data_IF_187148628841
#
_entry.id   IF_187148628841
#
_cell.length_a   1.000
_cell.length_b   1.000
_cell.length_c   1.000
_cell.angle_alpha   90.00
_cell.angle_beta   90.00
_cell.angle_gamma   90.00
#
_symmetry.space_group_name_H-M   'P 1'
#
loop_
_entity.id
_entity.type
_entity.pdbx_description
1 polymer ?
#
# COMPACT_ATOMS: atom_id res chain seq x y z
N UNK A 1 16.66 -9.29 16.57
CA UNK A 1 17.35 -9.01 14.77
C UNK A 1 15.41 -9.02 14.16
N UNK A 2 15.50 -10.19 14.24
CA UNK A 2 13.56 -10.33 13.87
C UNK A 2 12.38 -9.31 14.38
N UNK A 3 12.73 -9.38 15.00
CA UNK A 3 10.89 -8.02 15.61
C UNK A 3 11.32 -6.52 15.22
N UNK A 4 13.05 -6.26 14.18
CA UNK A 4 12.91 -4.72 14.04
C UNK A 4 11.52 -4.52 12.24
N UNK A 5 11.42 -5.54 11.96
CA UNK A 5 10.63 -5.49 10.67
C UNK A 5 9.08 -5.53 11.40
N UNK A 6 9.16 -6.64 12.21
CA UNK A 6 7.57 -6.70 12.51
C UNK A 6 6.65 -5.62 12.94
N UNK A 7 7.98 -4.68 13.89
CA UNK A 7 7.37 -3.58 14.55
C UNK A 7 6.93 -2.30 13.92
N UNK A 8 8.00 -2.46 12.43
CA UNK A 8 7.57 -1.52 11.67
C UNK A 8 6.27 -1.72 10.92
N UNK A 9 6.00 -3.30 10.54
CA UNK A 9 5.22 -3.14 9.50
C UNK A 9 3.71 -3.16 10.36
N UNK A 10 3.62 -3.22 11.84
CA UNK A 10 2.97 -3.01 12.88
C UNK A 10 2.54 -2.17 13.21
N UNK A 11 3.41 -1.44 13.39
CA UNK A 11 3.41 0.36 13.40
C UNK A 11 2.60 1.24 12.34
N UNK A 12 3.20 0.87 10.94
CA UNK A 12 2.33 1.58 10.02
C UNK A 12 1.08 1.17 9.77
N UNK A 13 0.83 -0.55 9.97
CA UNK A 13 -0.64 -0.45 10.36
C UNK A 13 -1.26 -0.17 11.01
N UNK A 14 -0.84 -0.09 12.20
CA UNK A 14 -1.28 1.13 13.54
C UNK A 14 -1.75 2.59 13.44
N UNK A 15 -0.49 2.96 12.47
CA UNK A 15 -0.65 4.39 12.13
C UNK A 15 -1.64 4.41 11.39
N UNK A 16 -1.74 3.87 10.35
CA UNK A 16 -2.81 3.49 9.04
C UNK A 16 -4.50 3.91 9.83
N UNK A 17 -4.78 2.65 10.14
CA UNK A 17 -5.94 2.57 11.06
C UNK A 17 -6.13 3.59 12.15
N UNK A 18 -5.32 4.09 12.94
CA UNK A 18 -5.43 5.08 13.97
C UNK A 18 -5.70 6.96 13.12
N UNK A 19 -5.28 7.06 12.25
CA UNK A 19 -5.36 7.89 11.32
C UNK A 19 -6.59 7.94 10.65
N UNK A 20 -6.90 7.16 10.18
CA UNK A 20 -8.41 7.28 9.41
C UNK A 20 -9.64 6.95 10.62
N UNK A 21 -9.51 6.14 11.98
CA UNK A 21 -10.54 6.44 12.41
C UNK A 21 -10.61 6.89 13.63
N UNK A 22 -9.89 7.59 13.99
CA UNK A 22 -9.24 8.40 15.29
C UNK A 22 -9.11 9.86 14.94
N UNK A 23 -8.40 10.09 13.93
CA UNK A 23 -8.00 11.39 13.35
C UNK A 23 -8.75 11.75 11.94
N UNK A 24 -9.53 10.96 11.57
CA UNK A 24 -10.14 11.14 10.45
C UNK A 24 -9.38 11.45 9.50
N UNK A 25 -8.17 11.19 9.04
CA UNK A 25 -7.26 11.55 8.12
C UNK A 25 -6.83 10.00 7.18
N UNK A 26 -7.64 9.89 5.98
CA UNK A 26 -6.72 9.05 5.36
C UNK A 26 -5.14 9.39 4.64
N UNK A 27 -4.10 8.61 5.17
CA UNK A 27 -3.09 8.88 4.47
C UNK A 27 -2.66 8.53 3.56
N UNK A 28 -3.86 7.24 3.04
CA UNK A 28 -2.98 6.42 1.92
C UNK A 28 -3.92 7.38 0.47
N UNK A 29 -5.02 7.62 0.84
CA UNK A 29 -5.46 8.65 0.37
C UNK A 29 -4.48 9.79 -0.58
N UNK A 30 -4.11 10.54 1.05
CA UNK A 30 -3.01 11.86 0.67
C UNK A 30 -1.34 11.36 0.03
N UNK A 31 -1.01 9.99 -0.29
CA UNK A 31 0.05 9.60 -0.73
C UNK A 31 0.20 9.16 -2.21
N UNK A 32 -1.21 8.70 -2.09
CA UNK A 32 -1.51 8.22 -3.70
C UNK A 32 -2.34 9.23 -4.14
N UNK A 33 -3.03 10.36 -3.47
CA UNK A 33 -3.41 11.80 -4.28
C UNK A 33 -2.10 12.24 -5.50
N UNK A 34 -1.30 12.61 -4.12
CA UNK A 34 0.34 13.18 -4.46
C UNK A 34 0.69 12.40 -5.66
N UNK A 35 1.05 11.28 -5.47
CA UNK A 35 1.59 10.43 -6.71
C UNK A 35 0.75 10.31 -8.05
N UNK A 36 -0.38 10.52 -8.18
CA UNK A 36 -1.61 10.07 -8.88
C UNK A 36 -1.05 12.33 -9.81
N UNK A 37 -1.15 12.97 -8.55
CA UNK A 37 -0.96 14.60 -9.13
C UNK A 37 0.22 14.44 -9.98
N UNK A 38 1.63 13.73 -9.10
CA UNK A 38 2.99 14.11 -9.80
C UNK A 38 3.07 13.36 -11.36
N UNK A 39 2.14 12.27 -11.30
CA UNK A 39 1.92 11.52 -12.51
C UNK A 39 0.98 11.55 -13.67
N UNK A 40 0.26 12.84 -13.39
CA UNK A 40 -0.42 13.42 -14.39
C UNK A 40 -0.02 14.87 -15.17
N UNK A 41 0.53 14.16 -16.32
CA UNK A 41 1.20 15.56 -17.13
C UNK A 41 0.22 16.28 -17.47
N UNK A 42 -1.34 15.72 -17.39
CA UNK A 42 -2.55 17.09 -18.18
C UNK A 42 -2.66 17.76 -17.00
N UNK A 43 -2.34 17.88 -15.55
CA UNK A 43 -2.47 18.29 -14.71
C UNK A 43 -4.80 18.64 -14.34
N UNK A 44 -5.19 17.76 -15.12
CA UNK A 44 -6.37 17.52 -14.85
C UNK A 44 -6.51 16.75 -13.02
N UNK A 45 -7.64 16.95 -12.83
CA UNK A 45 -7.77 16.50 -11.23
C UNK A 45 -8.71 15.02 -11.51
N UNK A 46 -7.48 14.66 -10.91
CA UNK A 46 -8.08 13.01 -10.72
C UNK A 46 -8.98 12.51 -9.63
N UNK A 47 -10.49 12.64 -9.43
CA UNK A 47 -11.40 12.82 -8.91
C UNK A 47 -11.96 11.20 -8.39
N UNK A 48 -11.56 10.85 -7.69
CA UNK A 48 -11.74 9.23 -6.74
C UNK A 48 -12.79 9.67 -5.82
N UNK A 49 -13.91 8.63 -5.71
CA UNK A 49 -14.41 8.60 -4.88
C UNK A 49 -14.14 8.36 -3.38
N UNK A 50 -14.66 9.42 -2.27
CA UNK A 50 -14.31 8.47 -1.08
C UNK A 50 -13.99 7.30 -0.22
N UNK A 51 -15.56 6.54 -0.60
CA UNK A 51 -15.48 5.07 -0.19
C UNK A 51 -14.40 4.14 -1.00
N UNK A 52 -13.81 4.63 -2.10
CA UNK A 52 -12.95 3.86 -2.29
C UNK A 52 -11.24 4.14 -1.94
N UNK A 53 -10.98 5.50 -1.18
CA UNK A 53 -9.80 5.53 -0.65
C UNK A 53 -10.10 4.78 0.82
N UNK A 54 -11.33 4.71 0.75
CA UNK A 54 -11.30 3.78 2.49
C UNK A 54 -11.03 2.52 2.26
N UNK A 55 -11.47 2.01 1.33
CA UNK A 55 -11.14 0.42 0.67
C UNK A 55 -9.55 0.36 0.27
N UNK A 56 -9.04 1.29 -0.38
CA UNK A 56 -7.54 1.33 -0.29
C UNK A 56 -7.10 1.63 0.91
N UNK A 57 -7.20 2.17 1.24
CA UNK A 57 -6.59 2.58 2.81
C UNK A 57 -6.66 1.17 4.16
N UNK A 58 -7.92 0.65 4.08
CA UNK A 58 -8.46 -0.85 4.49
C UNK A 58 -7.23 -1.73 4.20
N UNK A 59 -7.07 -2.20 2.45
CA UNK A 59 -6.77 -3.34 1.68
C UNK A 59 -4.97 -2.88 2.24
N UNK A 60 -4.13 -1.60 2.51
CA UNK A 60 -3.38 -1.20 2.93
C UNK A 60 -3.37 -1.52 4.62
N UNK A 61 -3.37 -1.15 5.26
CA UNK A 61 -3.69 -2.16 7.15
C UNK A 61 -3.98 -3.29 7.04
N UNK A 62 -4.31 -3.94 5.98
CA UNK A 62 -4.19 -5.61 6.13
C UNK A 62 -3.20 -6.05 5.67
N UNK A 63 -2.64 -5.27 4.45
CA UNK A 63 -1.37 -5.88 3.43
C UNK A 63 -0.26 -5.77 4.83
N UNK A 64 -0.03 -4.23 5.64
CA UNK A 64 0.88 -4.61 5.83
C UNK A 64 1.07 -5.04 7.30
N UNK A 65 -0.35 -4.92 8.12
CA UNK A 65 -0.66 -6.37 9.34
C UNK A 65 0.02 -7.43 8.27
N UNK A 66 -0.80 -8.20 7.47
CA UNK A 66 -0.48 -9.62 7.18
C UNK A 66 1.36 -9.78 7.16
N UNK A 67 2.14 -8.52 6.77
CA UNK A 67 3.66 -8.73 6.42
C UNK A 67 3.94 -8.93 8.00
N UNK A 68 3.44 -7.86 8.53
CA UNK A 68 3.96 -7.73 9.89
C UNK A 68 3.64 -9.61 11.20
N UNK A 69 2.74 -10.47 10.78
CA UNK A 69 2.58 -11.39 11.06
C UNK A 69 2.92 -12.56 10.32
N UNK A 70 3.17 -12.43 8.76
CA UNK A 70 3.61 -13.31 7.66
C UNK A 70 5.44 -13.34 8.63
N UNK A 71 6.27 -12.28 8.92
CA UNK A 71 7.26 -12.16 9.32
C UNK A 71 7.58 -13.10 10.46
N UNK A 72 6.52 -13.10 11.54
CA UNK A 72 6.64 -13.47 12.82
C UNK A 72 6.53 -15.50 12.59
N UNK A 73 5.43 -15.49 11.46
CA UNK A 73 5.42 -16.73 11.43
C UNK A 73 6.51 -17.63 10.64
N UNK A 74 7.04 -16.60 10.05
CA UNK A 74 8.10 -17.09 9.11
C UNK A 74 9.75 -17.58 10.21
N UNK A 75 9.98 -15.97 10.56
CA UNK A 75 11.02 -15.93 11.67
C UNK A 75 10.79 -17.18 12.58
N UNK A 76 9.94 -18.08 13.43
CA UNK A 76 9.75 -18.97 14.51
C UNK A 76 9.51 -20.41 14.03
N UNK A 77 9.16 -20.53 12.52
CA UNK A 77 9.05 -21.68 12.30
C UNK A 77 9.90 -22.15 11.02
N UNK A 78 10.63 -21.19 10.61
CA UNK A 78 11.32 -21.80 8.97
C UNK A 78 12.67 -21.40 9.60
N UNK A 79 13.85 -22.00 8.71
CA UNK A 79 15.43 -21.41 8.53
C UNK A 79 15.71 -20.55 8.79
N UNK A 80 16.99 -19.93 8.95
CA UNK A 80 17.34 -18.66 8.72
C UNK A 80 17.86 -18.10 7.16
N UNK A 81 18.00 -19.23 6.59
CA UNK A 81 18.32 -18.69 5.07
C UNK A 81 16.88 -18.92 4.78
N UNK A 82 15.99 -19.54 4.81
CA UNK A 82 14.70 -18.98 4.42
C UNK A 82 13.98 -17.91 4.32
N UNK A 83 14.37 -17.29 5.84
CA UNK A 83 13.65 -15.86 6.34
C UNK A 83 14.51 -14.85 5.51
N UNK A 84 15.79 -15.02 5.08
CA UNK A 84 16.64 -14.16 4.65
C UNK A 84 16.06 -14.17 3.48
N UNK A 85 15.88 -15.02 2.77
CA UNK A 85 15.20 -14.64 1.28
C UNK A 85 13.96 -14.36 1.65
N UNK A 86 13.04 -14.54 2.04
CA UNK A 86 11.45 -14.29 2.23
C UNK A 86 11.72 -12.77 2.22
N UNK A 87 12.72 -12.15 2.99
CA UNK A 87 12.62 -10.47 3.34
C UNK A 87 13.27 -9.83 1.68
N UNK A 88 14.21 -10.52 1.22
CA UNK A 88 14.30 -9.80 -0.43
C UNK A 88 13.58 -10.75 -1.11
N UNK A 89 12.79 -11.30 -1.63
CA UNK A 89 11.82 -12.10 -2.61
C UNK A 89 10.58 -11.86 -2.28
N UNK A 90 10.14 -12.50 -1.02
CA UNK A 90 8.69 -12.29 -0.76
C UNK A 90 8.30 -11.00 -0.61
N UNK A 91 8.69 -10.29 0.46
CA UNK A 91 7.95 -8.50 0.73
C UNK A 91 7.98 -8.10 -0.94
N UNK A 92 9.30 -8.22 -1.39
CA UNK A 92 9.04 -7.74 -3.03
C UNK A 92 7.95 -8.25 -3.91
N UNK A 93 7.86 -9.43 -3.75
CA UNK A 93 6.15 -9.90 -4.16
C UNK A 93 5.35 -9.17 -3.92
N UNK A 94 5.04 -9.34 -2.18
CA UNK A 94 3.92 -8.86 -1.97
C UNK A 94 4.08 -6.98 -2.41
N UNK A 95 4.88 -6.20 -2.12
CA UNK A 95 4.56 -5.05 -2.22
C UNK A 95 4.12 -4.53 -3.97
N UNK A 96 4.87 -5.62 -5.03
CA UNK A 96 4.52 -5.73 -6.44
C UNK A 96 2.74 -5.76 -6.60
N UNK A 97 2.42 -6.98 -5.92
CA UNK A 97 0.81 -7.15 -6.11
C UNK A 97 0.42 -6.34 -5.05
N UNK A 98 0.79 -5.81 -4.31
CA UNK A 98 -0.03 -4.70 -3.89
C UNK A 98 -0.25 -3.12 -4.35
N UNK A 99 0.89 -3.08 -5.13
CA UNK A 99 1.16 -1.53 -6.10
C UNK A 99 0.25 -2.23 -7.24
N UNK A 100 0.39 -3.49 -8.54
CA UNK A 100 -0.55 -3.58 -9.24
C UNK A 100 -2.39 -3.61 -8.42
N UNK A 101 -2.39 -4.24 -7.85
CA UNK A 101 -4.17 -3.86 -6.88
C UNK A 101 -4.57 -2.84 -7.20
N UNK A 102 -3.44 -1.73 -6.17
CA UNK A 102 -3.62 -0.69 -6.23
C UNK A 102 -4.09 0.65 -7.52
N UNK A 103 -3.16 -0.23 -8.01
CA UNK A 103 -2.91 1.03 -9.93
C UNK A 103 -4.61 0.53 -10.43
N UNK A 104 -4.64 -0.90 -10.57
CA UNK A 104 -5.70 -1.60 -11.27
C UNK A 104 -7.08 -0.81 -10.34
N UNK A 105 -7.12 -0.77 -9.03
CA UNK A 105 -8.13 -0.18 -8.61
C UNK A 105 -8.31 1.13 -8.89
N UNK A 106 -7.48 1.85 -9.41
CA UNK A 106 -7.69 3.45 -9.46
C UNK A 106 -7.29 3.78 -10.79
N UNK A 107 -7.07 2.96 -11.74
CA UNK A 107 -6.69 2.79 -12.91
C UNK A 107 -8.67 3.39 -13.78
N UNK A 108 -9.18 3.29 -13.62
CA UNK A 108 -10.89 3.59 -14.07
C UNK A 108 -11.26 5.10 -13.73
N UNK A 109 -10.02 5.95 -12.25
CA UNK A 109 -10.28 6.83 -12.56
C UNK A 109 -9.22 8.18 -13.09
N UNK A 110 -7.93 7.54 -13.46
CA UNK A 110 -6.99 8.04 -14.39
C UNK A 110 -7.48 8.67 -15.91
N UNK A 111 -7.57 10.24 -16.45
CA UNK A 111 -7.98 10.39 -17.41
C UNK A 111 -7.22 9.42 -18.61
N UNK A 112 -8.04 9.03 -19.35
CA UNK A 112 -7.32 8.46 -20.71
C UNK A 112 -6.59 9.37 -21.71
N UNK A 113 -5.56 8.50 -22.32
CA UNK A 113 -4.13 9.52 -22.94
C UNK A 113 -4.78 10.06 -24.38
N UNK A 114 -5.47 9.53 -24.79
CA UNK A 114 -6.56 9.69 -25.91
C UNK A 114 -6.41 10.72 -26.56
N UNK A 115 -7.22 11.87 -25.38
CA UNK A 115 -7.36 13.17 -26.13
C UNK A 115 -6.39 14.31 -26.19
N UNK A 116 -5.22 13.65 -26.42
CA UNK A 116 -3.53 14.16 -26.98
C UNK A 116 -3.41 13.62 -28.09
N UNK A 117 -4.46 13.23 -29.01
CA UNK A 117 -4.03 13.18 -30.31
C UNK A 117 -5.17 13.50 -31.85
N UNK A 118 -6.37 14.41 -31.16
CA UNK A 118 -6.87 15.13 -32.51
C UNK A 118 -6.75 16.49 -32.37
#
# INVERSE_FOLDING_TARGET
IKWKATLIYAGLSLTLLVSRYVLNKNLVKKALSSILENANDTKQAIVVPEPLWDKLNLMWVVITAGIAALNIYIAYNFSLDFWVNFKVFGLMGITFVSIFATIITLYKYLPDEEETAK
#
